data_IF_916059077631
#
_entry.id   IF_916059077631
#
_cell.length_a   1.000
_cell.length_b   1.000
_cell.length_c   1.000
_cell.angle_alpha   90.00
_cell.angle_beta   90.00
_cell.angle_gamma   90.00
#
_symmetry.space_group_name_H-M   'P 1'
#
loop_
_entity.id
_entity.type
_entity.pdbx_description
1 polymer ?
#
# COMPACT_ATOMS: atom_id res chain seq x y z
N UNK A 1 -7.36 0.48 15.39
CA UNK A 1 -7.28 -0.65 13.97
C UNK A 1 -5.72 -1.27 13.71
N UNK A 2 -5.63 -2.18 13.45
CA UNK A 2 -4.29 -2.71 12.92
C UNK A 2 -4.89 -3.33 10.87
N UNK A 3 -4.37 -2.05 10.23
CA UNK A 3 -4.68 -2.35 8.76
C UNK A 3 -3.46 -3.32 8.04
N UNK A 4 -3.34 -3.95 7.44
CA UNK A 4 -2.21 -4.45 6.69
C UNK A 4 -2.79 -3.90 5.30
N UNK A 5 -1.35 -3.35 4.69
CA UNK A 5 -1.40 -2.82 3.37
C UNK A 5 -0.15 -3.51 2.78
N UNK A 6 -0.64 -3.79 1.78
CA UNK A 6 0.20 -4.50 0.65
C UNK A 6 0.28 -3.88 -0.96
N UNK A 7 1.43 -3.25 -1.26
CA UNK A 7 2.32 -2.33 -2.66
C UNK A 7 2.46 -3.66 -3.03
N UNK A 8 1.82 -3.88 -4.51
CA UNK A 8 2.16 -4.47 -5.56
C UNK A 8 2.47 -3.38 -6.60
N UNK A 9 3.82 -3.88 -7.36
CA UNK A 9 4.27 -3.28 -8.33
C UNK A 9 4.79 -4.47 -9.87
N UNK A 10 3.64 -3.80 -10.53
CA UNK A 10 3.64 -4.32 -11.55
C UNK A 10 4.68 -3.57 -12.85
N UNK A 11 5.69 -4.67 -13.31
CA UNK A 11 6.71 -4.28 -14.58
C UNK A 11 6.30 -5.08 -15.26
N UNK A 12 5.65 -4.56 -16.56
CA UNK A 12 5.26 -5.08 -17.70
C UNK A 12 4.48 -6.05 -17.80
N UNK A 13 3.28 -5.90 -16.97
CA UNK A 13 2.28 -6.90 -16.70
C UNK A 13 2.33 -8.15 -15.67
N UNK A 14 3.48 -7.84 -14.94
CA UNK A 14 3.49 -8.93 -13.58
C UNK A 14 4.02 -8.33 -12.62
N UNK A 15 3.85 -8.98 -11.94
CA UNK A 15 3.89 -8.42 -10.43
C UNK A 15 5.05 -8.99 -9.86
N UNK A 16 6.11 -7.79 -9.70
CA UNK A 16 7.51 -8.54 -9.71
C UNK A 16 7.55 -8.30 -7.96
N UNK A 17 7.15 -6.98 -7.46
CA UNK A 17 7.60 -6.86 -6.18
C UNK A 17 6.59 -6.73 -5.47
N UNK A 18 6.12 -7.32 -3.85
CA UNK A 18 5.47 -7.04 -3.31
C UNK A 18 5.87 -6.31 -1.82
N UNK A 19 5.70 -5.23 -1.49
CA UNK A 19 5.74 -4.46 -0.26
C UNK A 19 4.84 -4.51 1.10
N UNK A 20 4.78 -5.05 1.97
CA UNK A 20 3.89 -5.23 2.92
C UNK A 20 4.14 -4.36 4.19
N UNK A 21 3.08 -3.20 4.63
CA UNK A 21 3.35 -2.05 5.80
C UNK A 21 1.68 -2.61 6.41
N UNK A 22 1.98 -2.07 7.90
CA UNK A 22 1.34 -2.41 8.58
C UNK A 22 0.71 -0.82 9.22
N UNK A 23 -0.19 -0.87 9.33
CA UNK A 23 -0.52 0.75 9.30
C UNK A 23 -1.33 0.71 10.89
N UNK A 24 -1.66 1.75 11.53
CA UNK A 24 -2.35 1.55 12.74
C UNK A 24 -2.73 2.75 12.37
N UNK A 25 -4.56 2.70 12.07
CA UNK A 25 -5.13 4.28 11.88
C UNK A 25 -6.70 3.87 12.61
N UNK A 26 -7.36 4.85 12.91
CA UNK A 26 -8.62 4.63 13.31
C UNK A 26 -9.76 4.51 12.11
N UNK A 27 -9.33 4.74 11.11
CA UNK A 27 -10.39 4.18 9.95
C UNK A 27 -9.67 3.89 8.75
N UNK A 28 -10.71 3.42 7.88
CA UNK A 28 -9.33 3.15 6.48
C UNK A 28 -9.71 4.36 5.80
N UNK A 29 -10.05 5.58 6.02
CA UNK A 29 -9.86 6.99 5.21
C UNK A 29 -8.57 7.25 5.78
N UNK A 30 -8.10 6.94 7.23
CA UNK A 30 -6.62 7.08 7.58
C UNK A 30 -5.93 6.56 7.32
N UNK A 31 -6.22 5.19 7.46
CA UNK A 31 -5.26 3.87 6.40
C UNK A 31 -4.90 4.21 5.29
N UNK A 32 -5.89 4.82 4.67
CA UNK A 32 -5.29 5.32 2.90
C UNK A 32 -4.78 6.42 2.55
N UNK A 33 -4.56 7.60 3.66
CA UNK A 33 -3.54 8.96 3.47
C UNK A 33 -2.17 7.88 3.68
N UNK A 34 -1.92 7.94 4.76
CA UNK A 34 -0.71 6.96 5.21
C UNK A 34 -0.46 6.30 4.22
N UNK A 35 -1.01 5.17 3.84
CA UNK A 35 -0.79 4.49 2.53
C UNK A 35 -0.32 5.09 1.37
N UNK A 36 -0.64 5.98 1.22
CA UNK A 36 -0.12 6.96 0.02
C UNK A 36 0.88 7.69 -0.14
N UNK A 37 1.62 8.38 1.73
CA UNK A 37 2.19 8.88 1.83
C UNK A 37 3.28 7.78 2.04
N UNK A 38 2.79 6.57 2.46
CA UNK A 38 4.35 5.67 2.22
C UNK A 38 4.88 5.24 0.64
N UNK A 39 3.78 5.55 -0.17
CA UNK A 39 3.51 5.02 -1.09
C UNK A 39 4.86 6.44 -2.27
N UNK A 40 4.43 7.32 -1.34
CA UNK A 40 4.82 8.81 -2.46
C UNK A 40 6.71 8.41 -1.59
N UNK A 41 6.89 8.14 -0.22
CA UNK A 41 8.15 8.17 -0.09
C UNK A 41 9.03 7.31 -0.49
N UNK A 42 8.44 5.72 0.17
CA UNK A 42 9.46 4.97 -0.44
C UNK A 42 9.53 4.55 -1.74
N UNK A 43 8.31 4.93 -2.68
CA UNK A 43 8.06 4.19 -4.18
C UNK A 43 8.64 5.46 -4.95
N UNK A 44 8.79 6.63 -4.02
CA UNK A 44 9.30 7.60 -5.15
C UNK A 44 11.00 7.27 -6.13
N UNK A 45 10.06 7.45 -7.32
CA UNK A 45 11.02 6.93 -8.80
C UNK A 45 10.73 5.84 -9.65
N UNK A 46 9.55 5.37 -8.60
CA UNK A 46 9.02 3.89 -9.37
C UNK A 46 8.23 4.46 -10.66
N UNK A 47 8.63 4.20 -11.53
CA UNK A 47 8.23 4.76 -12.70
C UNK A 47 7.11 3.35 -13.24
N UNK A 48 6.83 2.58 -12.64
CA UNK A 48 5.75 1.54 -12.79
C UNK A 48 4.54 1.74 -11.73
N UNK A 49 3.29 0.91 -12.58
CA UNK A 49 2.07 0.83 -11.91
C UNK A 49 2.00 -0.16 -10.32
N UNK A 50 2.11 0.66 -9.42
CA UNK A 50 1.69 0.39 -7.74
C UNK A 50 0.30 0.49 -7.19
N UNK A 51 -0.21 -0.80 -7.22
CA UNK A 51 -1.15 -1.49 -6.54
C UNK A 51 -1.56 -0.94 -5.14
N UNK A 52 -2.38 -0.54 -4.10
CA UNK A 52 -2.60 -0.11 -2.85
C UNK A 52 -3.47 -1.47 -2.51
N UNK A 53 -3.33 -2.33 -1.85
CA UNK A 53 -4.41 -3.43 -0.70
C UNK A 53 -4.74 -3.02 -0.07
N UNK A 54 -5.30 -2.65 1.04
CA UNK A 54 -5.86 -2.48 2.41
C UNK A 54 -6.42 -3.32 2.99
N UNK A 55 -6.16 -4.36 3.61
CA UNK A 55 -6.93 -5.45 4.16
C UNK A 55 -7.78 -4.89 5.65
N UNK A 56 -8.96 -4.63 5.94
CA UNK A 56 -9.50 -4.64 6.47
C UNK A 56 -9.50 -5.41 7.94
N UNK A 57 -9.10 -5.84 8.90
CA UNK A 57 -9.09 -6.95 9.58
C UNK A 57 -10.72 -7.66 10.07
N UNK A 58 -11.40 -6.84 9.85
CA UNK A 58 -12.96 -7.12 10.68
C UNK A 58 -14.13 -7.73 9.25
N UNK A 59 -13.32 -7.35 8.05
CA UNK A 59 -13.87 -8.65 7.13
C UNK A 59 -13.24 -10.17 7.07
#
# INVERSE_FOLDING_TARGET
MLYQVDFAISVKGAYQDIYQAFIFAMSLKEAKAEAEEIKAEVLEGIKQKIHVFIGDPAC
#
